data_IF_709794605186
#
_entry.id   IF_709794605186
#
_cell.length_a   1.000
_cell.length_b   1.000
_cell.length_c   1.000
_cell.angle_alpha   90.00
_cell.angle_beta   90.00
_cell.angle_gamma   90.00
#
_symmetry.space_group_name_H-M   'P 1'
#
loop_
_entity.id
_entity.type
_entity.pdbx_description
1 polymer ?
#
# COMPACT_ATOMS: atom_id res chain seq x y z
N UNK A 1 -62.03 31.24 -28.56
CA UNK A 1 -61.88 30.50 -27.02
C UNK A 1 -60.52 29.87 -27.58
N UNK A 2 -59.68 29.98 -27.23
CA UNK A 2 -58.29 28.94 -27.63
C UNK A 2 -58.50 28.07 -25.66
N UNK A 3 -58.57 27.08 -25.80
CA UNK A 3 -58.33 25.99 -24.67
C UNK A 3 -58.25 24.79 -24.87
N UNK A 4 -57.19 24.13 -25.81
CA UNK A 4 -55.53 23.61 -25.17
C UNK A 4 -55.47 21.78 -24.82
N UNK A 5 -55.52 20.95 -25.36
CA UNK A 5 -55.13 19.72 -25.60
C UNK A 5 -54.71 19.26 -24.41
N UNK A 6 -55.40 18.89 -23.23
CA UNK A 6 -54.41 17.37 -22.34
C UNK A 6 -54.85 16.58 -22.66
N UNK A 7 -53.31 15.65 -23.14
CA UNK A 7 -53.06 14.31 -22.63
C UNK A 7 -51.88 14.53 -21.59
N UNK A 8 -51.60 14.00 -21.02
CA UNK A 8 -51.26 13.31 -20.02
C UNK A 8 -49.95 12.24 -20.39
N UNK A 9 -48.77 12.82 -20.68
CA UNK A 9 -48.22 12.01 -21.55
C UNK A 9 -47.02 10.98 -20.20
N UNK A 10 -47.46 10.63 -19.38
CA UNK A 10 -47.08 9.47 -18.43
C UNK A 10 -45.52 9.12 -19.19
N UNK A 11 -44.60 9.07 -19.47
CA UNK A 11 -43.21 9.10 -19.83
C UNK A 11 -42.83 8.32 -18.84
N UNK A 12 -42.91 7.11 -18.11
CA UNK A 12 -42.20 6.22 -16.96
C UNK A 12 -41.01 6.21 -17.46
N UNK A 13 -39.49 7.11 -17.03
CA UNK A 13 -38.32 7.01 -17.27
C UNK A 13 -38.02 5.95 -16.35
N UNK A 14 -38.13 4.40 -16.77
CA UNK A 14 -37.69 3.61 -16.60
C UNK A 14 -36.14 3.50 -16.14
N UNK A 15 -35.21 4.27 -15.24
CA UNK A 15 -33.94 3.98 -14.53
C UNK A 15 -33.27 2.90 -15.14
N UNK A 16 -32.31 2.44 -16.25
CA UNK A 16 -32.21 1.36 -16.19
C UNK A 16 -31.62 0.65 -15.83
N UNK A 17 -32.09 -0.74 -15.12
CA UNK A 17 -31.63 -2.37 -14.19
C UNK A 17 -30.52 -2.20 -14.36
N UNK A 18 -29.57 -1.29 -13.77
CA UNK A 18 -27.92 -2.03 -13.80
C UNK A 18 -27.80 -3.00 -13.17
N UNK A 19 -27.62 -4.10 -13.54
CA UNK A 19 -27.42 -5.36 -12.64
C UNK A 19 -26.15 -5.41 -12.58
N UNK A 20 -26.04 -4.67 -11.10
CA UNK A 20 -24.28 -4.58 -10.40
C UNK A 20 -24.01 -6.29 -10.18
N UNK A 21 -22.73 -6.57 -10.63
CA UNK A 21 -21.96 -7.67 -10.62
C UNK A 21 -22.13 -7.81 -8.89
N UNK A 22 -22.42 -9.33 -8.52
CA UNK A 22 -22.52 -9.82 -7.28
C UNK A 22 -21.27 -9.38 -6.86
N UNK A 23 -20.96 -8.67 -5.33
CA UNK A 23 -19.64 -8.60 -4.65
C UNK A 23 -19.29 -9.94 -4.54
N UNK A 24 -18.38 -10.29 -5.62
CA UNK A 24 -17.89 -11.52 -4.76
C UNK A 24 -16.65 -11.14 -3.71
N UNK A 25 -16.89 -12.09 -2.72
CA UNK A 25 -15.79 -11.87 -1.33
C UNK A 25 -14.40 -12.43 -2.39
N UNK A 26 -13.77 -11.53 -2.61
CA UNK A 26 -12.56 -11.52 -3.08
C UNK A 26 -11.65 -12.16 -1.59
N UNK A 27 -11.25 -13.18 -1.68
CA UNK A 27 -10.51 -14.23 -0.33
C UNK A 27 -9.59 -13.75 -0.65
N UNK A 28 -8.67 -12.64 0.29
CA UNK A 28 -7.25 -12.27 -0.22
C UNK A 28 -6.39 -13.73 0.03
N UNK A 29 -5.88 -14.12 -1.09
CA UNK A 29 -5.03 -15.62 -0.66
C UNK A 29 -3.63 -15.26 0.00
N UNK A 30 -3.84 -14.07 0.62
CA UNK A 30 -2.70 -13.39 1.44
C UNK A 30 -1.79 -14.56 2.58
N UNK A 31 -0.61 -15.11 2.39
CA UNK A 31 -0.36 -15.56 3.35
C UNK A 31 -0.04 -14.61 4.55
N UNK A 32 -0.34 -14.52 5.31
CA UNK A 32 -0.43 -13.02 6.38
C UNK A 32 0.42 -14.42 7.50
N UNK A 33 0.41 -15.04 7.83
CA UNK A 33 1.26 -15.99 8.81
C UNK A 33 2.89 -15.60 8.49
N UNK A 34 3.11 -15.81 7.27
CA UNK A 34 4.45 -15.76 6.97
C UNK A 34 4.91 -14.57 7.04
N UNK A 35 3.75 -13.46 6.15
CA UNK A 35 4.53 -12.03 6.50
C UNK A 35 4.87 -11.84 7.96
N UNK A 36 3.93 -11.97 9.10
CA UNK A 36 4.24 -11.61 10.18
C UNK A 36 5.62 -12.51 11.01
N UNK A 37 5.42 -13.67 10.47
CA UNK A 37 6.70 -14.37 10.69
C UNK A 37 8.30 -13.15 10.38
N UNK A 38 8.24 -12.97 9.30
CA UNK A 38 9.08 -12.33 8.33
C UNK A 38 9.27 -10.68 9.52
N UNK A 39 8.32 -10.35 9.34
CA UNK A 39 8.29 -8.84 9.88
C UNK A 39 8.52 -8.70 11.39
N UNK A 40 8.54 -9.43 11.92
CA UNK A 40 9.43 -9.47 13.18
C UNK A 40 10.32 -9.42 13.35
N UNK A 41 11.49 -10.25 12.03
CA UNK A 41 12.81 -9.95 11.94
C UNK A 41 13.54 -8.79 11.48
N UNK A 42 14.70 -8.83 12.26
CA UNK A 42 15.88 -7.72 11.34
C UNK A 42 15.68 -8.35 10.26
N UNK A 43 15.54 -7.40 9.03
CA UNK A 43 16.46 -7.15 7.95
C UNK A 43 17.76 -5.98 7.47
N UNK A 44 18.72 -6.41 7.23
CA UNK A 44 19.31 -5.03 6.73
C UNK A 44 20.42 -5.65 5.55
N UNK A 45 19.37 -5.16 4.21
CA UNK A 45 19.81 -5.33 2.75
C UNK A 45 20.15 -4.16 2.40
N UNK A 46 20.95 -4.08 0.96
CA UNK A 46 21.33 -3.00 1.05
C UNK A 46 20.49 -2.08 -0.15
N UNK A 47 18.56 -2.91 -0.24
CA UNK A 47 17.83 -2.30 -0.93
C UNK A 47 16.51 -1.83 0.63
N UNK A 48 17.11 -2.28 1.90
CA UNK A 48 16.14 -2.68 2.78
C UNK A 48 16.93 -2.67 4.20
N UNK A 49 16.34 -1.44 4.66
CA UNK A 49 16.79 -1.71 6.47
C UNK A 49 15.31 -1.81 6.82
N UNK A 50 15.03 -2.49 7.73
CA UNK A 50 13.83 -2.99 8.41
C UNK A 50 14.40 -3.84 9.84
N UNK A 51 14.67 -2.55 10.47
CA UNK A 51 15.27 -2.60 12.14
C UNK A 51 14.08 -2.06 13.19
N UNK A 52 14.24 -3.13 14.37
CA UNK A 52 13.41 -2.56 15.27
C UNK A 52 13.05 -0.99 15.23
N UNK A 53 14.22 0.24 15.10
CA UNK A 53 14.21 1.36 14.88
C UNK A 53 12.72 2.33 13.96
N UNK A 54 13.13 1.38 12.88
CA UNK A 54 12.39 1.84 11.42
C UNK A 54 11.02 0.72 11.92
N UNK A 55 10.59 -0.47 12.40
CA UNK A 55 9.52 -0.57 12.49
C UNK A 55 8.71 -0.16 13.73
N UNK A 56 9.44 0.76 14.42
CA UNK A 56 8.57 1.42 15.83
C UNK A 56 7.97 3.28 14.81
N UNK A 57 8.81 3.82 13.81
CA UNK A 57 8.62 4.61 12.85
C UNK A 57 7.14 4.26 12.44
N UNK A 58 7.22 3.17 11.69
CA UNK A 58 5.71 2.78 10.94
C UNK A 58 5.16 2.90 12.13
N UNK A 59 4.63 2.16 13.11
CA UNK A 59 4.12 1.95 14.12
C UNK A 59 3.69 3.40 14.40
N UNK A 60 4.44 4.19 15.00
CA UNK A 60 3.95 5.97 15.15
C UNK A 60 3.65 6.58 14.39
N UNK A 61 3.86 6.38 13.14
CA UNK A 61 2.95 7.09 11.65
C UNK A 61 1.68 6.38 11.58
N UNK A 62 1.47 4.94 11.89
CA UNK A 62 0.14 4.32 11.65
C UNK A 62 -0.86 4.83 12.26
N UNK A 63 0.38 4.61 14.44
CA UNK A 63 -1.16 5.50 15.52
C UNK A 63 -1.33 6.82 15.05
N UNK A 64 -0.38 7.43 14.72
CA UNK A 64 -0.58 8.90 14.24
C UNK A 64 -1.95 8.81 13.08
N UNK A 65 -1.97 7.92 11.87
CA UNK A 65 -2.66 8.48 10.70
C UNK A 65 -4.27 7.89 11.53
N UNK A 66 -4.12 7.06 12.69
CA UNK A 66 -5.37 6.17 13.00
C UNK A 66 -6.25 7.37 14.10
N UNK A 67 -5.03 8.01 15.06
CA UNK A 67 -5.71 9.23 15.58
C UNK A 67 -6.30 10.10 14.57
N UNK A 68 -5.59 10.82 13.65
CA UNK A 68 -6.17 11.81 12.86
C UNK A 68 -7.39 11.51 12.22
N UNK A 69 -7.44 10.29 11.72
CA UNK A 69 -8.80 9.79 11.08
C UNK A 69 -9.76 9.30 11.88
N UNK A 70 -9.41 9.20 13.30
CA UNK A 70 -11.08 9.13 13.78
C UNK A 70 -11.21 10.28 14.46
N UNK A 71 -9.92 11.40 14.67
CA UNK A 71 -10.80 12.62 14.99
C UNK A 71 -11.56 13.86 13.69
N UNK A 72 -11.11 12.83 13.13
CA UNK A 72 -11.67 13.78 11.56
C UNK A 72 -13.15 12.91 11.40
N UNK A 73 -13.32 11.77 11.80
CA UNK A 73 -14.75 11.26 11.48
C UNK A 73 -15.64 11.32 12.76
N UNK A 74 -15.24 11.73 14.37
CA UNK A 74 -15.93 12.42 15.25
C UNK A 74 -16.17 13.63 15.12
N UNK A 75 -15.89 14.55 14.28
CA UNK A 75 -15.94 16.39 13.92
C UNK A 75 -17.17 16.12 12.76
N UNK A 76 -16.80 15.00 11.76
CA UNK A 76 -17.92 14.56 10.61
C UNK A 76 -19.61 14.24 10.65
N UNK A 77 -20.39 15.01 11.50
CA UNK A 77 -21.27 14.25 12.08
C UNK A 77 -22.31 13.53 10.41
N UNK A 78 -21.93 13.86 9.16
CA UNK A 78 -22.93 14.27 8.31
C UNK A 78 -22.07 13.09 6.93
N UNK A 79 -20.57 13.22 7.23
CA UNK A 79 -20.10 12.39 5.83
C UNK A 79 -19.13 11.68 6.55
N UNK A 80 -19.34 10.43 5.37
CA UNK A 80 -18.97 9.16 5.55
C UNK A 80 -17.06 9.00 5.51
N UNK A 81 -16.35 9.23 6.15
CA UNK A 81 -14.80 9.35 6.24
C UNK A 81 -14.48 7.98 6.29
N UNK A 82 -13.40 8.03 4.81
CA UNK A 82 -12.94 6.55 4.36
C UNK A 82 -11.42 7.01 4.81
N UNK A 83 -10.64 5.88 5.25
CA UNK A 83 -9.63 5.96 5.00
C UNK A 83 -8.83 5.79 3.56
N UNK A 84 -7.58 6.95 3.45
CA UNK A 84 -7.16 7.12 2.01
C UNK A 84 -5.70 6.43 2.05
N UNK A 85 -5.59 4.91 2.04
CA UNK A 85 -4.39 4.26 2.27
C UNK A 85 -3.02 5.06 1.02
N UNK A 86 -3.84 5.24 -0.03
CA UNK A 86 -3.13 5.73 -1.26
C UNK A 86 -2.25 6.98 -0.96
N UNK A 87 -2.56 8.02 -0.12
CA UNK A 87 -1.98 8.83 0.37
C UNK A 87 -1.03 8.76 1.52
N UNK A 88 -1.16 7.96 2.38
CA UNK A 88 -0.21 7.17 3.41
C UNK A 88 1.09 7.29 2.67
N UNK A 89 2.20 7.59 3.54
CA UNK A 89 3.58 7.99 3.34
C UNK A 89 3.94 7.85 5.21
N UNK A 90 5.22 6.96 5.45
CA UNK A 90 5.90 6.69 6.35
C UNK A 90 7.15 7.55 5.93
N UNK A 91 7.34 9.04 6.88
CA UNK A 91 8.60 9.39 6.66
C UNK A 91 10.21 9.31 7.43
N UNK A 92 10.40 7.86 7.08
CA UNK A 92 11.72 7.32 7.95
C UNK A 92 13.16 8.37 8.55
N UNK A 93 12.58 8.92 9.65
CA UNK A 93 13.72 10.05 10.38
C UNK A 93 14.82 9.39 10.34
N UNK A 94 15.59 8.11 10.53
CA UNK A 94 16.38 7.33 11.14
C UNK A 94 17.32 6.94 9.79
N UNK A 95 15.96 7.02 8.60
CA UNK A 95 16.72 6.66 7.40
C UNK A 95 17.35 7.83 6.51
N UNK A 96 17.24 8.69 6.87
CA UNK A 96 17.27 10.15 6.06
C UNK A 96 18.66 10.54 6.14
N UNK A 97 19.33 10.24 7.52
CA UNK A 97 20.68 10.23 7.70
C UNK A 97 21.38 9.54 7.22
N UNK A 98 20.74 8.13 6.49
CA UNK A 98 22.17 7.04 6.20
C UNK A 98 22.32 7.19 5.02
N UNK A 99 23.59 7.15 4.21
CA UNK A 99 23.89 7.57 2.84
C UNK A 99 23.03 6.56 1.98
N UNK A 100 22.85 7.01 0.86
CA UNK A 100 21.87 6.25 -0.54
C UNK A 100 22.61 6.65 -1.63
N UNK A 101 22.97 5.55 -2.75
CA UNK A 101 23.14 5.99 -4.07
C UNK A 101 22.05 5.16 -5.24
N UNK A 102 21.27 6.10 -5.40
CA UNK A 102 19.67 5.57 -6.08
C UNK A 102 18.83 4.88 -4.81
N UNK A 103 18.50 3.64 -5.38
CA UNK A 103 17.99 2.90 -4.01
C UNK A 103 18.47 2.47 -2.91
N UNK A 104 20.27 2.54 -3.44
CA UNK A 104 21.01 1.11 -2.23
C UNK A 104 21.31 2.34 -0.92
N UNK A 105 21.33 1.58 0.42
CA UNK A 105 22.25 2.03 1.41
C UNK A 105 23.84 1.66 1.12
N UNK A 106 24.70 2.53 1.13
CA UNK A 106 25.99 2.69 0.69
C UNK A 106 26.81 1.77 1.41
N UNK A 107 26.60 1.90 3.78
CA UNK A 107 27.43 1.02 4.13
C UNK A 107 27.17 -0.61 3.93
N UNK A 108 25.87 -1.19 3.73
CA UNK A 108 25.23 -2.26 3.70
C UNK A 108 26.09 -2.78 2.15
N UNK A 109 25.93 -1.81 0.87
CA UNK A 109 26.81 -2.22 -0.29
C UNK A 109 28.23 -2.65 -0.02
N UNK A 110 29.00 -1.85 1.05
CA UNK A 110 30.21 -2.26 1.41
C UNK A 110 30.44 -3.53 2.63
N UNK A 111 30.13 -3.18 2.88
CA UNK A 111 29.44 -4.51 4.05
C UNK A 111 29.68 -6.11 3.35
N UNK A 112 29.11 -5.90 2.08
CA UNK A 112 28.43 -7.37 1.56
C UNK A 112 29.74 -7.60 0.60
N UNK A 113 31.21 -6.26 -0.37
CA UNK A 113 32.01 -6.38 -0.39
C UNK A 113 33.05 -7.26 0.21
N UNK A 114 33.34 -6.99 1.79
CA UNK A 114 33.93 -7.13 2.38
C UNK A 114 33.64 -8.54 2.60
N UNK A 115 32.34 -9.62 2.35
CA UNK A 115 32.12 -10.92 3.03
C UNK A 115 32.17 -12.08 1.63
N UNK A 116 32.12 -10.58 0.54
CA UNK A 116 31.69 -11.28 -0.72
C UNK A 116 33.20 -11.67 -1.63
N UNK A 117 34.60 -11.67 -0.90
CA UNK A 117 35.79 -12.38 -1.89
C UNK A 117 35.16 -13.07 -3.50
N UNK A 118 34.13 -13.19 -3.67
CA UNK A 118 34.06 -13.89 -4.72
C UNK A 118 33.01 -13.48 -5.68
N UNK A 119 33.23 -12.16 -6.10
CA UNK A 119 32.69 -11.94 -7.33
C UNK A 119 31.09 -11.55 -7.80
N UNK A 120 30.95 -11.94 -6.72
CA UNK A 120 29.34 -11.57 -6.91
C UNK A 120 28.29 -10.81 -6.53
N UNK A 121 28.70 -9.81 -7.15
CA UNK A 121 28.12 -8.27 -6.48
C UNK A 121 26.98 -7.92 -6.96
N UNK A 122 26.49 -7.63 -5.77
CA UNK A 122 24.46 -7.51 -5.87
C UNK A 122 24.21 -6.54 -6.80
N UNK A 123 24.46 -5.99 -7.33
CA UNK A 123 24.14 -5.44 -8.71
C UNK A 123 23.62 -5.91 -9.66
N UNK A 124 24.48 -7.99 -9.99
CA UNK A 124 24.03 -8.38 -10.78
C UNK A 124 23.06 -9.57 -10.61
N UNK A 125 22.39 -9.89 -8.81
CA UNK A 125 21.92 -10.33 -7.95
C UNK A 125 20.44 -9.99 -8.39
N UNK A 126 20.12 -9.10 -8.38
CA UNK A 126 18.70 -8.06 -8.44
C UNK A 126 17.87 -8.63 -9.29
N UNK A 127 17.94 -9.69 -9.74
CA UNK A 127 17.05 -10.64 -10.77
C UNK A 127 15.29 -11.04 -10.02
N UNK A 128 16.19 -11.67 -9.07
CA UNK A 128 14.47 -12.45 -8.02
C UNK A 128 15.28 -12.47 -6.55
N UNK A 129 14.64 -11.20 -5.54
CA UNK A 129 14.97 -10.70 -4.15
C UNK A 129 13.59 -10.76 -3.87
N UNK A 130 13.36 -10.92 -2.57
CA UNK A 130 12.58 -11.79 -1.87
C UNK A 130 11.20 -10.12 -1.92
N UNK A 131 11.95 -8.61 -2.07
CA UNK A 131 11.03 -7.23 -2.33
C UNK A 131 10.40 -7.08 -3.53
N UNK A 132 10.70 -7.73 -4.19
CA UNK A 132 10.20 -8.00 -5.47
C UNK A 132 8.93 -9.43 -5.59
N UNK A 133 9.17 -10.18 -4.81
CA UNK A 133 8.23 -11.08 -4.51
C UNK A 133 7.33 -10.46 -3.62
N UNK A 134 7.48 -9.62 -2.51
CA UNK A 134 6.43 -8.88 -1.64
C UNK A 134 5.66 -8.08 -1.92
N UNK A 135 6.83 -6.49 -3.19
CA UNK A 135 5.73 -5.64 -3.96
C UNK A 135 4.68 -6.42 -5.02
N UNK A 136 5.73 -7.27 -5.62
CA UNK A 136 4.95 -8.07 -7.02
C UNK A 136 3.71 -8.85 -6.82
N UNK A 137 3.15 -9.54 -5.39
CA UNK A 137 2.54 -10.36 -5.01
C UNK A 137 1.32 -9.47 -4.16
N UNK A 138 1.81 -8.51 -3.61
CA UNK A 138 0.71 -7.83 -2.60
C UNK A 138 0.47 -6.27 -3.36
N UNK A 139 1.38 -5.16 -4.19
CA UNK A 139 0.97 -4.34 -4.58
C UNK A 139 0.89 -4.54 -6.66
N UNK A 140 1.38 -5.66 -7.32
CA UNK A 140 1.50 -5.79 -8.52
C UNK A 140 0.87 -6.37 -9.20
N UNK A 141 -0.38 -7.59 -8.86
CA UNK A 141 -0.90 -8.34 -9.10
C UNK A 141 -1.95 -7.40 -10.35
N UNK A 142 -2.11 -7.38 -11.75
CA UNK A 142 -2.69 -6.28 -11.88
C UNK A 142 -4.13 -7.49 -12.16
N UNK A 143 -5.53 -6.67 -12.23
CA UNK A 143 -6.75 -6.63 -12.25
C UNK A 143 -6.50 -8.04 -13.68
N UNK A 144 -6.89 -9.20 -13.83
CA UNK A 144 -7.18 -9.88 -14.62
C UNK A 144 -8.34 -11.27 -13.91
N UNK A 145 -9.29 -10.32 -13.88
CA UNK A 145 -11.06 -11.31 -14.25
C UNK A 145 -12.23 -10.24 -13.49
#
# INVERSE_FOLDING_TARGET
MIGTSCVPEDKLQQRPIVLRKRRKRVQTEANWSMFYYHFNQDHIKPDLIWNYRTREELKDALEKEMRDFSSCRDLSRSITISWNHTEFEVHYNTLAEEIKIGDYYLRLLLEEDEKDTSGNSYIKKNRMNFLMTFITVFFYLPNHL
#
